data_IF_775849939715
#
_entry.id   IF_775849939715
#
_cell.length_a   1.000
_cell.length_b   1.000
_cell.length_c   1.000
_cell.angle_alpha   90.00
_cell.angle_beta   90.00
_cell.angle_gamma   90.00
#
_symmetry.space_group_name_H-M   'P 1'
#
loop_
_entity.id
_entity.type
_entity.pdbx_description
1 polymer ?
#
# COMPACT_ATOMS: atom_id res chain seq x y z
N UNK A 1 33.91 1.85 27.58
CA UNK A 1 33.67 1.89 26.33
C UNK A 1 32.59 2.35 26.59
N UNK A 2 32.05 4.07 25.77
CA UNK A 2 30.69 4.56 26.01
C UNK A 2 29.97 4.33 24.70
N UNK A 3 28.86 3.31 24.78
CA UNK A 3 27.87 3.49 24.10
C UNK A 3 27.37 4.70 23.03
N UNK A 4 27.95 4.74 21.66
CA UNK A 4 27.06 5.70 21.48
C UNK A 4 26.47 5.70 20.35
N UNK A 5 25.19 6.05 21.17
CA UNK A 5 23.55 5.40 20.54
C UNK A 5 23.36 6.91 19.43
N UNK A 6 24.24 6.41 18.40
CA UNK A 6 23.98 7.47 17.19
C UNK A 6 22.07 7.62 17.04
N UNK A 7 21.75 8.39 17.01
CA UNK A 7 19.78 8.86 16.58
C UNK A 7 20.24 8.23 15.31
N UNK A 8 20.04 6.59 14.97
CA UNK A 8 19.63 6.19 14.01
C UNK A 8 18.56 7.36 13.26
N UNK A 9 18.73 7.93 12.50
CA UNK A 9 17.46 8.87 11.54
C UNK A 9 16.56 8.00 11.20
N UNK A 10 15.32 8.23 11.81
CA UNK A 10 13.81 7.60 11.67
C UNK A 10 13.88 7.86 10.32
N UNK A 11 14.25 6.48 9.92
CA UNK A 11 13.93 6.37 8.49
C UNK A 11 12.64 5.99 8.14
N UNK A 12 11.63 6.90 7.66
CA UNK A 12 9.71 6.34 7.62
C UNK A 12 10.04 5.27 6.92
N UNK A 13 9.51 4.36 8.03
CA UNK A 13 9.31 2.89 7.28
C UNK A 13 7.94 2.59 5.93
N UNK A 14 8.26 2.98 4.81
CA UNK A 14 7.07 2.89 3.71
C UNK A 14 5.89 2.38 4.28
N UNK A 15 6.18 1.35 4.98
CA UNK A 15 5.11 0.24 5.43
C UNK A 15 4.19 0.98 6.60
N UNK A 16 4.77 0.92 6.94
CA UNK A 16 4.01 1.67 8.95
C UNK A 16 3.44 3.42 8.27
N UNK A 17 3.74 4.18 6.86
CA UNK A 17 2.99 4.97 6.44
C UNK A 17 1.97 4.55 5.53
N UNK A 18 2.03 3.22 5.06
CA UNK A 18 0.66 2.95 4.52
C UNK A 18 -0.16 2.16 5.12
N UNK A 19 0.00 1.67 6.60
CA UNK A 19 -0.71 0.65 7.16
C UNK A 19 -1.59 1.49 7.23
N UNK A 20 -2.19 2.88 7.73
CA UNK A 20 -3.53 3.78 7.95
C UNK A 20 -4.49 3.46 7.46
N UNK A 21 -3.85 3.43 5.96
CA UNK A 21 -4.12 3.51 4.79
C UNK A 21 -4.86 2.58 4.27
N UNK A 22 -4.28 1.32 4.55
CA UNK A 22 -4.87 0.07 4.11
C UNK A 22 -6.44 -0.24 3.77
N UNK A 23 -7.27 0.33 4.75
CA UNK A 23 -8.92 0.43 4.68
C UNK A 23 -9.33 0.80 3.16
N UNK A 24 -8.44 2.25 2.60
CA UNK A 24 -8.96 2.77 1.78
C UNK A 24 -8.35 2.48 0.45
N UNK A 25 -6.90 1.80 0.25
CA UNK A 25 -6.44 0.90 -1.23
C UNK A 25 -6.77 -0.22 -1.07
N UNK A 26 -7.57 -1.07 0.08
CA UNK A 26 -8.10 -2.34 -0.55
C UNK A 26 -9.18 -1.97 -1.58
N UNK A 27 -10.41 -1.38 -1.14
CA UNK A 27 -11.27 -1.06 -1.41
C UNK A 27 -10.61 -0.35 -3.42
N UNK A 28 -10.16 0.46 -2.80
CA UNK A 28 -9.75 1.40 -4.22
C UNK A 28 -9.26 0.29 -5.43
N UNK A 29 -8.18 -0.40 -5.12
CA UNK A 29 -7.21 -1.35 -5.67
C UNK A 29 -8.51 -2.43 -6.16
N UNK A 30 -8.81 -3.03 -5.18
CA UNK A 30 -10.06 -4.03 -5.46
C UNK A 30 -10.94 -3.69 -6.45
N UNK A 31 -11.55 -2.46 -6.52
CA UNK A 31 -12.61 -2.15 -7.08
C UNK A 31 -11.73 -1.90 -8.26
N UNK A 32 -10.53 -1.12 -8.70
CA UNK A 32 -10.06 -0.93 -9.84
C UNK A 32 -9.99 -2.46 -10.52
N UNK A 33 -9.43 -4.06 -9.74
CA UNK A 33 -9.30 -4.82 -10.41
C UNK A 33 -10.65 -5.71 -10.36
N UNK A 34 -11.89 -5.03 -9.97
CA UNK A 34 -13.06 -6.05 -9.99
C UNK A 34 -13.70 -4.98 -11.90
N UNK A 35 -13.56 -3.60 -11.84
CA UNK A 35 -13.79 -2.62 -12.98
C UNK A 35 -12.91 -3.74 -14.40
N UNK A 36 -11.49 -3.80 -13.93
CA UNK A 36 -10.72 -3.93 -15.26
C UNK A 36 -11.51 -5.50 -15.29
N UNK A 37 -11.65 -6.40 -14.60
CA UNK A 37 -12.51 -7.92 -15.01
C UNK A 37 -13.52 -7.87 -15.54
N UNK A 38 -14.63 -6.90 -15.06
CA UNK A 38 -16.11 -6.41 -15.28
C UNK A 38 -15.92 -5.95 -17.05
N UNK A 39 -14.96 -5.24 -17.38
CA UNK A 39 -14.53 -4.44 -19.10
C UNK A 39 -14.23 -5.44 -19.56
N UNK A 40 -13.19 -6.82 -19.25
CA UNK A 40 -12.73 -7.52 -20.27
C UNK A 40 -13.79 -8.45 -20.34
N UNK A 41 -14.71 -8.74 -19.46
CA UNK A 41 -15.92 -9.62 -19.96
C UNK A 41 -17.03 -9.00 -20.50
N UNK A 42 -17.07 -7.70 -20.66
CA UNK A 42 -17.98 -6.99 -21.96
C UNK A 42 -17.03 -7.18 -23.40
N UNK A 43 -15.69 -6.48 -23.46
CA UNK A 43 -15.00 -6.74 -24.38
C UNK A 43 -15.09 -8.07 -25.02
N UNK A 44 -15.30 -9.41 -24.36
CA UNK A 44 -15.01 -10.30 -25.04
C UNK A 44 -16.50 -11.35 -25.68
N UNK A 45 -17.18 -10.21 -25.13
CA UNK A 45 -18.59 -10.75 -25.69
C UNK A 45 -18.91 -11.01 -27.20
#
# INVERSE_FOLDING_TARGET
MSDHHEPATASQDPIEAITPMIPIVLPVVGGLLIFLLAFIAVAMA
#
